data_IF_894963336285
#
_entry.id   IF_894963336285
#
_cell.length_a   1.000
_cell.length_b   1.000
_cell.length_c   1.000
_cell.angle_alpha   90.00
_cell.angle_beta   90.00
_cell.angle_gamma   90.00
#
_symmetry.space_group_name_H-M   'P 1'
#
loop_
_entity.id
_entity.type
_entity.pdbx_description
1 polymer ?
#
# COMPACT_ATOMS: atom_id res chain seq x y z
N UNK A 1 -16.21 -1.49 -1.80
CA UNK A 1 -15.66 -1.32 0.06
C UNK A 1 -17.29 -0.23 0.15
N UNK A 2 -17.93 -0.69 1.49
CA UNK A 2 -19.49 -0.31 1.68
C UNK A 2 -19.04 1.56 2.43
N UNK A 3 -17.68 1.74 2.91
CA UNK A 3 -17.27 2.85 3.54
C UNK A 3 -16.35 3.51 2.89
N UNK A 4 -16.31 3.19 1.22
CA UNK A 4 -15.55 4.29 0.02
C UNK A 4 -16.80 4.97 -1.01
N UNK A 5 -17.85 3.54 -0.74
CA UNK A 5 -18.73 3.37 -2.03
C UNK A 5 -19.33 4.95 -2.10
N UNK A 6 -19.75 5.95 -0.77
CA UNK A 6 -19.92 6.92 -0.79
C UNK A 6 -19.38 8.03 -1.82
N UNK A 7 -18.10 7.70 -2.03
CA UNK A 7 -16.84 8.86 -2.55
C UNK A 7 -17.07 8.33 -3.81
N UNK A 8 -17.96 7.12 -4.91
CA UNK A 8 -17.78 7.33 -6.01
C UNK A 8 -19.48 6.83 -6.66
N UNK A 9 -19.35 7.94 -7.64
CA UNK A 9 -21.04 7.73 -7.98
C UNK A 9 -20.76 7.49 -9.73
N UNK A 10 -21.21 6.25 -10.16
CA UNK A 10 -21.34 6.32 -11.42
C UNK A 10 -22.52 6.77 -12.44
N UNK A 11 -21.97 7.21 -13.21
CA UNK A 11 -23.01 7.80 -13.94
C UNK A 11 -24.42 6.46 -14.90
N UNK A 12 -25.58 6.79 -14.76
CA UNK A 12 -26.19 5.50 -15.01
C UNK A 12 -26.73 6.20 -16.69
N UNK A 13 -26.52 7.34 -17.20
CA UNK A 13 -27.02 7.92 -18.18
C UNK A 13 -25.31 8.91 -19.23
N UNK A 14 -25.13 9.04 -20.45
CA UNK A 14 -24.10 10.29 -20.78
C UNK A 14 -22.71 9.55 -21.60
N UNK A 15 -22.69 9.69 -22.03
CA UNK A 15 -21.17 10.34 -22.45
C UNK A 15 -20.34 11.14 -21.76
N UNK A 16 -19.59 10.76 -20.94
CA UNK A 16 -18.10 11.59 -20.49
C UNK A 16 -16.92 10.53 -20.94
N UNK A 17 -16.42 11.52 -21.31
CA UNK A 17 -14.87 11.21 -21.70
C UNK A 17 -13.61 12.01 -21.10
N UNK A 18 -12.37 11.21 -21.26
CA UNK A 18 -10.78 11.73 -20.83
C UNK A 18 -10.68 12.07 -22.31
N UNK A 19 -10.01 13.41 -22.63
CA UNK A 19 -9.53 13.87 -23.42
C UNK A 19 -8.10 14.62 -23.71
N UNK A 20 -7.43 15.15 -24.82
CA UNK A 20 -6.38 15.59 -24.27
C UNK A 20 -6.59 17.08 -24.10
N UNK A 21 -5.16 18.05 -23.52
CA UNK A 21 -6.10 19.21 -23.51
C UNK A 21 -5.59 19.90 -25.20
N UNK A 22 -6.15 20.93 -25.11
CA UNK A 22 -6.19 22.00 -26.56
C UNK A 22 -5.68 23.48 -26.19
N UNK A 23 -4.99 23.72 -26.62
CA UNK A 23 -5.42 25.38 -26.74
C UNK A 23 -6.09 25.95 -26.41
N UNK A 24 -7.29 25.76 -27.30
CA UNK A 24 -8.53 26.54 -27.00
C UNK A 24 -9.29 26.42 -25.77
N UNK A 25 -8.78 25.11 -25.31
CA UNK A 25 -9.66 25.13 -23.45
C UNK A 25 -8.58 26.36 -22.83
N UNK A 26 -7.98 26.56 -22.90
CA UNK A 26 -7.15 27.62 -21.61
C UNK A 26 -8.10 28.16 -20.93
N UNK A 27 -8.98 29.28 -21.65
CA UNK A 27 -10.21 30.27 -21.18
C UNK A 27 -10.76 29.72 -20.35
N UNK A 28 -11.41 28.53 -21.29
CA UNK A 28 -12.58 27.93 -19.97
C UNK A 28 -12.18 26.64 -18.83
N UNK A 29 -10.81 26.33 -18.77
CA UNK A 29 -10.08 26.08 -17.98
C UNK A 29 -9.59 27.03 -16.82
N UNK A 30 -9.21 28.01 -17.17
CA UNK A 30 -8.54 29.27 -16.30
C UNK A 30 -10.00 29.57 -15.40
N UNK A 31 -10.88 30.36 -16.39
CA UNK A 31 -12.24 30.40 -15.52
C UNK A 31 -12.79 29.10 -14.45
N UNK A 32 -12.95 28.24 -14.77
CA UNK A 32 -13.36 26.92 -13.97
C UNK A 32 -12.55 26.96 -12.45
N UNK A 33 -10.91 27.09 -12.94
CA UNK A 33 -10.36 27.42 -11.25
C UNK A 33 -10.39 28.76 -10.92
N UNK A 34 -10.86 30.04 -11.41
CA UNK A 34 -11.26 31.26 -10.81
C UNK A 34 -12.73 31.02 -10.52
N UNK A 35 -13.82 30.29 -10.99
CA UNK A 35 -14.95 29.81 -10.34
C UNK A 35 -15.22 29.70 -8.99
N UNK A 36 -14.02 28.35 -8.88
CA UNK A 36 -13.87 27.86 -7.74
C UNK A 36 -12.85 27.94 -6.54
N UNK A 37 -11.36 28.49 -7.01
CA UNK A 37 -10.18 28.85 -6.33
C UNK A 37 -9.80 30.29 -6.17
N UNK A 38 -10.74 30.79 -7.36
CA UNK A 38 -9.76 32.41 -7.17
C UNK A 38 -9.16 32.81 -8.22
N UNK A 39 -9.11 34.08 -8.33
CA UNK A 39 -8.34 34.79 -9.40
C UNK A 39 -6.96 34.59 -9.69
N UNK A 40 -6.43 34.27 -8.16
CA UNK A 40 -4.84 34.14 -7.63
C UNK A 40 -4.59 32.33 -8.46
N UNK A 41 -5.51 31.59 -7.74
CA UNK A 41 -5.22 30.53 -8.52
C UNK A 41 -5.78 30.43 -10.11
N UNK A 42 -6.60 31.02 -10.44
CA UNK A 42 -6.52 30.88 -12.22
C UNK A 42 -5.18 31.62 -12.75
N UNK A 43 -4.80 32.30 -12.32
CA UNK A 43 -3.28 32.74 -12.69
C UNK A 43 -2.31 31.54 -12.88
N UNK A 44 -2.57 31.29 -11.62
CA UNK A 44 -1.04 30.23 -11.73
C UNK A 44 -1.52 28.52 -12.19
N UNK A 45 -2.73 28.52 -12.95
CA UNK A 45 -3.33 27.58 -13.87
C UNK A 45 -2.61 27.79 -14.96
N UNK A 46 -3.15 29.58 -15.65
CA UNK A 46 -2.83 29.46 -17.23
C UNK A 46 -1.04 29.51 -17.14
N UNK A 47 -0.17 29.96 -15.92
CA UNK A 47 0.77 29.73 -15.65
C UNK A 47 1.07 27.60 -16.60
N UNK A 48 0.68 26.73 -15.37
CA UNK A 48 0.97 25.36 -15.69
C UNK A 48 0.31 24.82 -16.68
N UNK A 49 -0.81 25.06 -16.95
CA UNK A 49 -1.41 24.67 -18.49
C UNK A 49 -0.96 25.45 -20.17
N UNK A 50 -0.16 26.13 -19.78
CA UNK A 50 1.13 26.85 -20.38
C UNK A 50 2.25 26.29 -20.79
N UNK A 51 3.04 26.13 -19.50
CA UNK A 51 4.03 25.15 -18.99
C UNK A 51 4.25 23.91 -19.55
N UNK A 52 3.16 23.28 -18.92
CA UNK A 52 3.38 21.84 -19.17
C UNK A 52 1.69 21.36 -20.05
N UNK A 53 1.45 21.82 -21.07
CA UNK A 53 0.07 21.19 -21.42
C UNK A 53 -0.13 20.10 -21.91
N UNK A 54 1.24 19.13 -21.96
CA UNK A 54 0.96 17.71 -22.01
C UNK A 54 0.85 16.63 -20.80
N UNK A 55 0.35 17.78 -19.60
CA UNK A 55 0.36 16.88 -18.29
C UNK A 55 -1.18 17.11 -17.76
N UNK A 56 -2.07 17.64 -18.87
CA UNK A 56 -3.26 17.61 -18.80
C UNK A 56 -4.10 16.93 -18.90
N UNK A 57 -5.39 16.52 -18.49
CA UNK A 57 -6.32 15.87 -19.26
C UNK A 57 -7.78 16.52 -18.60
N UNK A 58 -8.07 16.79 -20.14
CA UNK A 58 -10.15 17.62 -19.72
C UNK A 58 -10.74 16.22 -20.09
N UNK A 59 -11.76 16.11 -18.92
CA UNK A 59 -12.82 15.29 -18.76
C UNK A 59 -13.97 16.66 -19.79
N UNK A 60 -14.43 15.49 -20.98
CA UNK A 60 -15.78 15.92 -21.95
C UNK A 60 -16.65 15.15 -22.06
N UNK A 61 -17.69 16.42 -21.95
CA UNK A 61 -19.20 15.64 -22.52
C UNK A 61 -19.64 15.38 -23.69
N UNK A 62 -20.42 15.13 -23.98
CA UNK A 62 -20.93 14.56 -25.55
C UNK A 62 -20.73 15.41 -26.37
N UNK A 63 -20.72 16.73 -26.06
CA UNK A 63 -20.82 17.79 -27.26
C UNK A 63 -19.00 18.70 -27.48
N UNK A 64 -17.93 17.96 -26.46
CA UNK A 64 -16.98 18.44 -26.32
C UNK A 64 -16.62 19.33 -25.23
N UNK A 65 -17.38 19.70 -25.00
CA UNK A 65 -17.40 20.57 -23.90
C UNK A 65 -16.68 20.49 -22.41
N UNK A 66 -15.72 21.18 -21.99
CA UNK A 66 -15.12 20.63 -20.62
C UNK A 66 -16.18 20.87 -19.51
N UNK A 67 -15.93 19.36 -19.00
CA UNK A 67 -16.67 19.49 -17.98
C UNK A 67 -15.97 19.51 -16.34
N UNK A 68 -14.61 19.48 -16.80
CA UNK A 68 -13.65 19.37 -15.43
C UNK A 68 -12.44 18.94 -16.17
N UNK A 69 -11.28 18.71 -15.51
CA UNK A 69 -10.12 19.24 -15.27
C UNK A 69 -9.35 17.94 -14.64
N UNK A 70 -7.45 17.77 -15.01
CA UNK A 70 -6.92 17.27 -14.31
C UNK A 70 -5.24 17.98 -14.36
N UNK A 71 -5.17 18.70 -13.69
CA UNK A 71 -3.90 19.12 -14.67
C UNK A 71 -2.62 18.51 -13.19
N UNK A 72 -1.52 17.87 -14.15
CA UNK A 72 0.00 17.66 -13.38
C UNK A 72 0.99 18.62 -13.22
N UNK A 73 1.52 18.51 -12.66
CA UNK A 73 2.84 19.25 -12.22
C UNK A 73 4.13 18.33 -12.45
N UNK A 74 4.90 17.89 -13.45
CA UNK A 74 6.13 17.18 -13.32
C UNK A 74 6.77 17.82 -12.22
N UNK A 75 6.83 17.28 -10.93
CA UNK A 75 8.20 18.40 -10.10
C UNK A 75 9.62 18.33 -10.60
N UNK A 76 9.93 17.27 -11.16
CA UNK A 76 12.11 17.28 -11.21
C UNK A 76 12.27 18.48 -12.83
N UNK A 77 10.91 18.76 -13.52
CA UNK A 77 10.79 19.46 -14.28
C UNK A 77 10.30 21.04 -14.05
N UNK A 78 10.24 21.43 -12.65
CA UNK A 78 9.89 22.45 -12.00
C UNK A 78 11.47 23.09 -12.24
N UNK A 79 11.50 24.63 -12.61
CA UNK A 79 12.58 25.83 -12.59
C UNK A 79 12.18 26.15 -10.72
N UNK A 80 13.51 26.95 -10.09
CA UNK A 80 13.07 27.78 -8.92
C UNK A 80 12.68 28.92 -8.83
N UNK A 81 12.39 29.64 -9.99
CA UNK A 81 10.96 30.42 -10.48
C UNK A 81 9.89 29.94 -10.21
N UNK A 82 9.90 28.80 -10.78
CA UNK A 82 8.50 27.69 -10.71
C UNK A 82 7.60 27.65 -9.19
N UNK A 83 9.01 27.36 -8.46
CA UNK A 83 8.74 27.00 -7.12
C UNK A 83 8.25 28.56 -6.30
N UNK A 84 9.27 29.58 -6.63
CA UNK A 84 8.64 30.64 -6.17
C UNK A 84 7.72 30.87 -6.07
N UNK A 85 7.08 30.60 -7.37
CA UNK A 85 5.65 31.18 -8.30
C UNK A 85 4.59 30.36 -7.37
N UNK A 86 4.49 28.96 -7.11
CA UNK A 86 3.19 28.58 -6.98
C UNK A 86 3.86 27.89 -5.61
N UNK A 87 2.53 27.84 -4.48
CA UNK A 87 3.18 27.55 -2.86
C UNK A 87 2.82 26.23 -2.83
N UNK A 88 1.99 25.84 -3.79
CA UNK A 88 1.49 23.92 -3.53
C UNK A 88 2.84 23.27 -3.99
N UNK A 89 3.88 24.06 -5.31
CA UNK A 89 4.96 23.40 -6.26
C UNK A 89 5.90 23.32 -4.53
N UNK A 90 5.79 24.81 -4.54
CA UNK A 90 6.98 24.95 -3.04
C UNK A 90 7.40 24.18 -1.84
N UNK A 91 5.67 23.78 -1.36
CA UNK A 91 5.35 22.91 -0.41
C UNK A 91 5.66 21.49 -1.27
N UNK A 92 5.39 20.64 -1.82
CA UNK A 92 5.38 19.38 -2.63
C UNK A 92 7.02 19.27 -2.92
N UNK A 93 7.96 20.61 -3.41
CA UNK A 93 9.45 20.68 -3.61
C UNK A 93 9.88 20.49 -1.90
N UNK A 94 9.58 20.74 -0.64
CA UNK A 94 10.19 20.84 0.20
C UNK A 94 10.71 19.29 0.97
N UNK A 95 9.40 18.85 0.49
CA UNK A 95 9.35 17.57 0.76
C UNK A 95 10.03 16.86 0.30
N UNK A 96 9.83 16.86 -1.53
CA UNK A 96 10.91 15.69 -1.81
C UNK A 96 12.58 16.20 -1.94
N UNK A 97 12.77 17.49 -1.27
CA UNK A 97 14.32 17.54 -1.00
C UNK A 97 14.68 16.79 0.77
N UNK A 98 13.61 16.34 1.38
CA UNK A 98 14.00 15.71 2.55
C UNK A 98 13.98 14.03 1.69
N UNK A 99 13.10 13.95 0.87
CA UNK A 99 13.38 12.60 0.19
C UNK A 99 14.06 12.50 -1.14
N UNK A 100 15.00 13.14 -1.46
CA UNK A 100 15.35 13.19 -3.02
C UNK A 100 15.02 12.43 -4.20
N UNK A 101 14.45 12.45 -5.16
CA UNK A 101 14.34 11.70 -6.22
C UNK A 101 15.71 11.31 -7.01
N UNK A 102 15.58 10.00 -7.22
CA UNK A 102 16.82 9.50 -7.73
C UNK A 102 16.91 9.76 -9.52
N UNK A 103 17.96 9.12 -10.09
CA UNK A 103 18.15 9.41 -11.50
C UNK A 103 17.00 8.57 -12.25
N UNK A 104 16.38 9.00 -13.22
CA UNK A 104 15.22 8.51 -13.54
C UNK A 104 13.51 8.07 -12.84
N UNK A 105 13.42 8.56 -11.69
CA UNK A 105 12.65 8.97 -10.95
C UNK A 105 12.13 10.11 -11.07
N UNK A 106 10.64 10.24 -11.16
CA UNK A 106 9.56 11.54 -11.25
C UNK A 106 9.03 11.70 -10.27
N UNK A 107 7.93 12.48 -9.99
CA UNK A 107 7.21 13.06 -8.88
C UNK A 107 6.09 13.69 -9.20
N UNK A 108 4.54 13.85 -9.34
CA UNK A 108 3.73 14.02 -9.50
C UNK A 108 2.69 15.16 -8.59
N UNK A 109 2.84 16.32 -8.74
CA UNK A 109 1.17 16.80 -7.96
C UNK A 109 0.23 17.41 -9.10
N UNK A 110 -0.98 16.78 -8.74
CA UNK A 110 -2.17 17.09 -8.81
C UNK A 110 -2.42 18.22 -8.45
N UNK A 111 -1.77 19.57 -9.17
CA UNK A 111 -2.01 20.70 -8.63
C UNK A 111 -3.40 21.37 -9.25
N UNK A 112 -4.38 20.95 -9.95
CA UNK A 112 -5.38 21.28 -10.11
C UNK A 112 -6.38 19.65 -10.50
N UNK A 113 -7.58 19.65 -9.98
CA UNK A 113 -8.76 18.43 -10.48
C UNK A 113 -10.08 18.86 -9.53
N UNK A 114 -10.83 19.06 -10.73
CA UNK A 114 -11.79 19.99 -10.39
C UNK A 114 -13.03 19.69 -11.41
N UNK A 115 -14.40 19.25 -11.04
CA UNK A 115 -15.07 19.39 -11.91
C UNK A 115 -15.98 20.61 -12.06
N UNK A 116 -16.51 21.00 -13.00
CA UNK A 116 -17.11 22.20 -13.43
C UNK A 116 -18.17 22.75 -12.11
N UNK A 117 -19.20 21.82 -12.17
CA UNK A 117 -20.12 22.12 -11.19
C UNK A 117 -19.94 22.07 -9.69
N UNK A 118 -19.32 20.68 -9.44
CA UNK A 118 -18.85 20.29 -8.42
C UNK A 118 -17.96 20.66 -7.58
N UNK A 119 -16.77 21.17 -8.45
CA UNK A 119 -15.60 21.33 -7.72
C UNK A 119 -14.86 20.08 -7.14
N UNK A 120 -14.26 20.07 -6.07
CA UNK A 120 -13.56 18.52 -5.41
C UNK A 120 -14.57 17.95 -4.74
N UNK A 121 -16.41 18.22 -4.74
CA UNK A 121 -17.40 17.13 -3.93
C UNK A 121 -17.59 15.89 -4.84
N UNK A 122 -18.46 15.45 -3.99
CA UNK A 122 -18.57 13.95 -4.78
C UNK A 122 -19.60 13.86 -5.77
N UNK A 123 -19.08 13.76 -7.52
CA UNK A 123 -19.82 13.56 -8.38
C UNK A 123 -19.38 12.70 -9.15
N UNK A 124 -20.31 12.37 -10.71
CA UNK A 124 -19.72 11.53 -11.49
C UNK A 124 -18.39 12.07 -12.21
N UNK A 125 -18.48 13.12 -12.52
CA UNK A 125 -17.01 14.11 -12.81
C UNK A 125 -15.68 13.88 -12.22
N UNK A 126 -15.95 13.68 -10.52
CA UNK A 126 -14.94 13.04 -9.88
C UNK A 126 -14.36 12.42 -9.55
N UNK A 127 -15.51 11.58 -9.82
CA UNK A 127 -15.36 9.78 -9.99
C UNK A 127 -13.72 9.62 -10.95
N UNK A 128 -14.64 10.02 -12.35
CA UNK A 128 -13.81 9.94 -13.60
C UNK A 128 -12.21 10.59 -12.96
N UNK A 129 -12.25 11.84 -12.46
CA UNK A 129 -10.92 11.85 -12.31
C UNK A 129 -10.36 11.41 -11.53
N UNK A 130 -10.49 10.91 -10.27
CA UNK A 130 -9.47 9.73 -9.13
C UNK A 130 -9.14 9.10 -10.23
N UNK A 131 -10.36 7.96 -11.39
CA UNK A 131 -9.76 6.94 -12.22
C UNK A 131 -8.61 7.31 -12.81
N UNK A 132 -8.85 8.82 -13.55
CA UNK A 132 -7.43 9.03 -14.05
C UNK A 132 -6.11 9.20 -13.49
N UNK A 133 -6.32 10.02 -12.47
CA UNK A 133 -5.39 9.92 -10.99
C UNK A 133 -4.88 8.10 -10.92
N UNK A 134 -5.75 7.32 -10.64
CA UNK A 134 -5.62 6.00 -10.66
C UNK A 134 -4.52 5.27 -11.83
N UNK A 135 -5.10 5.91 -13.12
CA UNK A 135 -4.02 5.44 -14.07
C UNK A 135 -3.03 5.84 -13.84
N UNK A 136 -2.63 7.31 -13.89
CA UNK A 136 -1.33 8.03 -14.01
C UNK A 136 -0.71 6.99 -12.93
N UNK A 137 -1.32 6.52 -11.56
CA UNK A 137 0.19 6.08 -10.89
C UNK A 137 0.37 4.06 -11.33
N UNK A 138 -0.03 3.94 -12.37
CA UNK A 138 0.02 2.96 -12.90
C UNK A 138 0.62 2.88 -14.60
N UNK A 139 0.85 3.53 -14.90
CA UNK A 139 1.31 4.15 -16.39
C UNK A 139 2.45 4.91 -16.30
N UNK A 140 2.89 5.86 -15.22
CA UNK A 140 3.69 6.52 -15.05
C UNK A 140 5.24 5.97 -14.50
N UNK A 141 6.48 5.75 -15.47
CA UNK A 141 7.43 5.27 -15.69
C UNK A 141 8.25 5.90 -14.53
N UNK A 142 8.75 5.42 -13.35
CA UNK A 142 10.05 5.79 -12.11
C UNK A 142 8.79 6.83 -11.13
N UNK A 143 7.66 6.46 -11.49
CA UNK A 143 6.76 7.74 -9.93
C UNK A 143 7.40 7.04 -8.86
N UNK A 144 8.10 7.97 -8.32
CA UNK A 144 8.38 8.10 -6.81
C UNK A 144 7.38 8.83 -6.19
N UNK A 145 6.59 9.41 -6.12
CA UNK A 145 5.69 10.71 -5.39
C UNK A 145 4.38 10.78 -5.84
N UNK A 146 3.68 10.92 -5.76
CA UNK A 146 2.07 11.85 -5.61
C UNK A 146 1.73 12.67 -4.73
N UNK A 147 1.27 13.69 -5.16
CA UNK A 147 0.81 14.99 -4.05
C UNK A 147 -0.07 15.19 -4.52
N UNK A 148 -1.51 15.12 -3.52
CA UNK A 148 -2.53 15.40 -4.06
C UNK A 148 -3.45 16.60 -3.56
N UNK A 149 -3.18 17.92 -3.65
CA UNK A 149 -4.26 18.71 -2.72
C UNK A 149 -6.05 18.91 -2.47
N UNK A 150 -5.95 18.68 -1.28
CA UNK A 150 -7.71 18.71 -1.15
C UNK A 150 -7.81 20.07 -0.47
N UNK A 151 -9.52 20.66 -1.30
CA UNK A 151 -9.61 22.21 -0.06
C UNK A 151 -10.37 21.86 1.19
N UNK A 152 -10.68 20.76 1.53
CA UNK A 152 -11.43 20.05 2.46
C UNK A 152 -10.77 18.34 2.40
N UNK A 153 -9.51 18.26 3.36
CA UNK A 153 -9.08 17.15 3.86
C UNK A 153 -9.60 16.17 4.90
N UNK A 154 -10.00 17.39 5.76
CA UNK A 154 -10.78 16.80 6.30
C UNK A 154 -12.12 15.45 5.95
N UNK A 155 -13.16 15.92 5.04
CA UNK A 155 -14.19 15.45 4.37
C UNK A 155 -13.55 13.86 3.41
N UNK A 156 -12.55 14.26 2.65
CA UNK A 156 -11.54 13.17 1.94
C UNK A 156 -10.92 12.23 2.48
N UNK A 157 -10.48 11.80 4.07
CA UNK A 157 -9.97 11.79 5.01
C UNK A 157 -10.52 10.03 4.63
N UNK A 158 -11.27 9.57 4.68
CA UNK A 158 -11.75 8.23 4.84
C UNK A 158 -11.48 7.77 3.58
N UNK A 159 -11.74 8.11 2.64
CA UNK A 159 -11.30 7.60 1.08
C UNK A 159 -9.54 7.73 0.94
N UNK A 160 -9.23 8.57 1.19
CA UNK A 160 -7.71 8.63 0.90
C UNK A 160 -6.69 7.99 2.12
N UNK A 161 -7.24 7.24 3.21
CA UNK A 161 -6.83 6.38 4.27
C UNK A 161 -7.12 5.34 3.72
N UNK A 162 -8.23 5.00 2.97
CA UNK A 162 -8.99 3.99 2.12
C UNK A 162 -7.67 3.44 1.32
N UNK A 163 -7.40 4.55 0.34
CA UNK A 163 -6.35 4.66 -0.67
C UNK A 163 -5.10 4.63 -0.42
N UNK A 164 -4.65 4.37 1.02
CA UNK A 164 -3.26 4.00 1.36
C UNK A 164 -2.28 5.80 0.65
N UNK A 165 -3.13 7.08 0.69
CA UNK A 165 -2.66 8.02 0.73
C UNK A 165 -2.53 8.49 2.25
N UNK A 166 -1.26 9.23 2.35
CA UNK A 166 -0.99 9.69 3.61
C UNK A 166 -1.11 11.06 3.76
N UNK A 167 -1.88 11.52 4.70
CA UNK A 167 -2.00 12.69 5.51
C UNK A 167 -0.55 13.50 5.21
N UNK A 168 -0.27 14.55 4.38
CA UNK A 168 1.58 15.77 4.45
C UNK A 168 1.28 17.07 5.11
N UNK A 169 1.17 17.24 6.26
CA UNK A 169 0.60 18.12 6.96
C UNK A 169 1.82 19.44 6.39
N UNK A 170 2.68 18.78 6.27
CA UNK A 170 4.02 20.09 5.79
C UNK A 170 3.89 20.65 4.31
N UNK A 171 3.36 19.37 3.36
CA UNK A 171 3.09 19.91 2.24
C UNK A 171 1.77 20.77 2.21
N UNK A 172 1.03 21.25 3.10
CA UNK A 172 0.16 22.14 3.14
C UNK A 172 0.45 23.35 2.37
N UNK A 173 -0.67 24.22 1.84
CA UNK A 173 -0.09 25.49 1.35
C UNK A 173 -1.08 26.40 1.42
N UNK A 174 -1.28 27.71 1.16
CA UNK A 174 -2.13 28.69 0.69
C UNK A 174 -2.25 29.62 -0.41
N UNK A 175 -3.27 30.03 -0.84
CA UNK A 175 -3.30 30.45 -1.87
C UNK A 175 -4.62 31.76 -2.02
N UNK A 176 -4.16 32.76 -1.75
CA UNK A 176 -5.39 33.98 -1.71
C UNK A 176 -5.94 33.98 -0.28
N UNK A 177 -5.40 33.66 0.51
CA UNK A 177 -6.23 33.21 2.20
C UNK A 177 -6.92 31.59 2.10
N UNK A 178 -7.10 31.40 1.03
CA UNK A 178 -7.45 29.24 1.24
C UNK A 178 -6.34 28.97 1.57
N UNK A 179 -6.47 27.81 2.44
CA UNK A 179 -5.68 26.99 3.25
C UNK A 179 -6.28 25.27 2.32
N UNK A 180 -5.13 24.86 1.73
CA UNK A 180 -5.55 23.29 0.91
C UNK A 180 -4.79 22.50 1.92
N UNK A 181 -5.16 21.19 2.39
CA UNK A 181 -4.61 19.60 2.89
C UNK A 181 -3.72 18.68 1.86
N UNK A 182 -2.68 18.64 1.81
CA UNK A 182 -2.25 17.48 0.64
C UNK A 182 -2.09 16.46 1.65
N UNK A 183 -2.55 15.14 0.65
CA UNK A 183 -2.42 13.75 0.65
C UNK A 183 -1.18 13.40 -0.09
N UNK A 184 -0.45 12.68 -0.05
CA UNK A 184 0.45 12.13 -0.52
C UNK A 184 1.19 10.27 -0.97
N UNK A 185 2.09 9.57 -1.83
CA UNK A 185 2.23 8.65 -1.40
C UNK A 185 3.69 8.26 -1.67
N UNK A 186 4.66 7.63 -1.03
CA UNK A 186 5.96 7.43 -1.91
C UNK A 186 5.53 5.68 -2.62
N UNK A 187 5.42 5.76 -3.79
CA UNK A 187 5.48 4.64 -4.22
C UNK A 187 6.75 3.85 -4.39
N UNK A 188 7.52 4.11 -3.97
CA UNK A 188 9.35 3.48 -3.61
C UNK A 188 8.53 2.43 -2.27
N UNK A 189 7.86 2.84 -1.49
CA UNK A 189 7.88 2.23 -0.09
C UNK A 189 6.50 1.09 -0.78
N UNK A 190 5.66 1.27 -1.10
CA UNK A 190 4.09 0.87 -1.68
C UNK A 190 4.22 0.92 -3.47
N UNK A 191 4.82 0.33 -4.15
CA UNK A 191 4.77 0.06 -5.52
C UNK A 191 3.47 -0.18 -5.89
N UNK A 192 2.66 0.17 -7.32
CA UNK A 192 2.11 0.01 -7.60
C UNK A 192 1.16 -1.54 -7.60
N UNK A 193 1.52 -2.06 -8.00
CA UNK A 193 0.94 -3.60 -7.82
C UNK A 193 0.87 -3.78 -6.49
N UNK A 194 1.56 -3.22 -5.45
CA UNK A 194 1.80 -3.96 -4.22
C UNK A 194 0.29 -3.14 -3.63
N UNK A 195 0.49 -1.69 -3.91
CA UNK A 195 -0.99 -1.00 -3.73
C UNK A 195 -2.23 -1.13 -4.18
N UNK A 196 -2.25 -1.80 -5.36
CA UNK A 196 -3.47 -2.86 -5.78
C UNK A 196 -4.11 -3.91 -4.84
N UNK A 197 -2.59 -4.65 -4.75
CA UNK A 197 -3.10 -6.12 -3.76
C UNK A 197 -3.46 -5.22 -2.61
N UNK A 198 -3.24 -5.05 -1.92
CA UNK A 198 -3.55 -3.68 -0.44
C UNK A 198 -5.08 -3.27 -0.53
N UNK A 199 -5.21 -2.68 -1.52
CA UNK A 199 -6.85 -2.48 -1.94
C UNK A 199 -7.62 -3.65 -2.34
N UNK A 200 -7.31 -4.26 -3.00
CA UNK A 200 -8.18 -5.85 -3.25
C UNK A 200 -8.24 -6.12 -1.52
N UNK A 201 -7.17 -6.37 -1.28
CA UNK A 201 -7.55 -7.03 0.34
C UNK A 201 -8.31 -6.19 1.40
N UNK A 202 -8.47 -4.89 1.10
CA UNK A 202 -9.42 -3.94 1.75
C UNK A 202 -11.18 -4.26 1.17
N UNK A 203 -11.08 -4.66 0.16
CA UNK A 203 -12.63 -4.90 -0.82
C UNK A 203 -13.01 -6.13 -0.25
N UNK A 204 -11.99 -7.32 0.16
CA UNK A 204 -12.29 -8.66 0.64
C UNK A 204 -13.16 -8.65 1.50
N UNK A 205 -12.37 -7.91 2.71
CA UNK A 205 -12.61 -7.83 4.01
C UNK A 205 -13.50 -6.41 4.51
N UNK A 206 -14.70 -7.33 4.38
CA UNK A 206 -15.85 -6.28 4.29
C UNK A 206 -16.70 -6.45 5.86
N UNK A 207 -15.71 -5.90 6.70
CA UNK A 207 -16.42 -5.99 8.00
C UNK A 207 -16.06 -4.11 8.00
N UNK A 208 -17.00 -3.45 8.95
CA UNK A 208 -16.63 -2.06 9.34
C UNK A 208 -15.90 -2.12 10.71
N UNK A 209 -14.16 -1.85 9.95
CA UNK A 209 -13.17 -1.67 10.96
C UNK A 209 -13.12 -0.30 11.73
N UNK A 210 -13.75 -0.13 12.64
CA UNK A 210 -13.19 1.10 13.19
C UNK A 210 -12.55 2.01 12.83
N UNK A 211 -12.36 3.49 12.86
CA UNK A 211 -11.21 4.45 12.54
C UNK A 211 -9.61 3.98 13.50
N UNK A 212 -9.06 2.66 12.86
CA UNK A 212 -7.25 2.85 13.84
C UNK A 212 -6.65 3.92 14.07
N UNK A 213 -6.87 4.58 15.10
CA UNK A 213 -5.72 5.66 15.72
C UNK A 213 -4.31 5.18 15.44
N UNK A 214 -3.58 5.11 14.58
CA UNK A 214 -2.24 4.91 14.16
C UNK A 214 -1.64 5.50 15.37
N UNK A 215 -1.45 5.06 16.87
CA UNK A 215 -0.55 5.42 17.71
C UNK A 215 0.34 4.05 17.70
N UNK A 216 1.57 4.58 16.64
CA UNK A 216 2.39 3.54 16.57
C UNK A 216 2.22 1.70 16.10
N UNK A 217 2.13 2.36 14.29
CA UNK A 217 1.73 0.95 13.94
C UNK A 217 3.69 0.34 13.19
N UNK A 218 4.21 -0.63 14.21
CA UNK A 218 5.17 -1.09 13.56
C UNK A 218 5.11 -1.94 12.49
N UNK A 219 6.04 -1.67 11.02
CA UNK A 219 5.82 -1.64 9.89
C UNK A 219 5.50 -3.52 9.58
N UNK A 220 4.86 -4.16 8.88
CA UNK A 220 4.68 -5.31 7.88
C UNK A 220 6.14 -5.56 7.42
N UNK A 221 6.97 -6.32 8.02
CA UNK A 221 7.89 -6.95 7.04
C UNK A 221 7.75 -8.01 6.23
N UNK A 222 7.86 -7.51 5.06
CA UNK A 222 7.90 -8.73 3.98
C UNK A 222 9.10 -9.46 3.90
N UNK A 223 9.14 -10.39 4.38
CA UNK A 223 10.38 -11.07 4.17
C UNK A 223 10.46 -12.02 2.78
N UNK A 224 12.00 -11.67 2.13
CA UNK A 224 11.77 -12.41 1.12
C UNK A 224 11.88 -14.30 0.93
N UNK A 225 11.49 -14.98 0.54
CA UNK A 225 11.32 -16.18 0.68
C UNK A 225 12.29 -16.86 1.72
N UNK A 226 13.62 -16.23 1.14
CA UNK A 226 15.24 -16.79 1.66
C UNK A 226 15.49 -16.30 2.81
N UNK A 227 14.21 -15.02 3.37
CA UNK A 227 14.74 -14.61 4.88
C UNK A 227 13.96 -15.50 5.66
N UNK A 228 12.49 -15.34 4.85
CA UNK A 228 11.20 -16.44 5.25
C UNK A 228 11.75 -18.20 5.76
N UNK A 229 12.49 -18.33 5.02
CA UNK A 229 13.25 -19.54 5.38
C UNK A 229 14.17 -19.43 6.15
N UNK A 230 15.01 -18.16 6.77
CA UNK A 230 15.97 -18.24 7.79
C UNK A 230 14.95 -18.19 8.92
N UNK A 231 14.09 -16.87 8.83
CA UNK A 231 13.52 -16.67 9.89
C UNK A 231 12.20 -18.22 11.16
N UNK A 232 11.69 -19.36 9.74
CA UNK A 232 11.28 -20.56 10.12
C UNK A 232 12.62 -21.08 10.90
N UNK A 233 13.65 -21.12 10.48
CA UNK A 233 14.55 -22.02 11.07
C UNK A 233 14.85 -21.77 12.39
N UNK A 234 15.09 -20.38 12.73
CA UNK A 234 14.87 -19.77 14.10
C UNK A 234 14.19 -19.63 14.80
N UNK A 235 12.79 -19.11 14.48
CA UNK A 235 11.57 -19.83 15.17
C UNK A 235 11.74 -21.30 15.73
N UNK A 236 11.78 -22.27 14.91
CA UNK A 236 12.00 -23.60 15.01
C UNK A 236 13.04 -23.80 16.67
N UNK A 237 13.99 -23.59 16.14
CA UNK A 237 15.33 -23.41 17.25
C UNK A 237 15.08 -22.68 18.12
N UNK A 238 14.20 -21.63 18.50
CA UNK A 238 13.89 -21.01 19.65
C UNK A 238 12.68 -21.28 19.86
N UNK A 239 12.21 -22.30 19.26
CA UNK A 239 10.75 -22.79 20.09
C UNK A 239 10.03 -22.47 21.52
N UNK A 240 10.76 -22.72 22.16
CA UNK A 240 10.58 -22.79 23.62
C UNK A 240 10.83 -21.58 23.87
N UNK A 241 11.46 -20.79 23.78
CA UNK A 241 12.25 -19.44 23.78
C UNK A 241 11.14 -18.50 23.58
N UNK A 242 9.83 -17.67 24.54
CA UNK A 242 9.22 -17.00 24.37
C UNK A 242 9.86 -15.31 24.00
N UNK A 243 10.74 -15.27 24.32
CA UNK A 243 11.54 -13.87 24.37
C UNK A 243 12.01 -13.68 22.68
N UNK A 244 12.86 -14.86 22.58
CA UNK A 244 13.60 -15.17 21.69
C UNK A 244 12.51 -14.88 19.87
N UNK A 245 11.52 -15.52 20.35
CA UNK A 245 10.38 -15.59 19.23
C UNK A 245 9.76 -14.34 19.14
N UNK A 246 9.18 -13.58 20.29
CA UNK A 246 8.72 -12.16 20.46
C UNK A 246 9.66 -11.24 19.65
N UNK A 247 11.16 -11.96 18.92
CA UNK A 247 12.09 -10.87 18.02
C UNK A 247 12.26 -11.27 17.06
N UNK A 248 11.75 -12.35 16.42
CA UNK A 248 11.68 -13.22 15.08
C UNK A 248 11.25 -11.98 14.45
N UNK A 249 11.46 -12.04 12.96
CA UNK A 249 10.58 -11.46 12.01
C UNK A 249 9.10 -12.12 11.68
N UNK A 250 8.83 -13.23 11.81
CA UNK A 250 7.65 -13.79 11.31
C UNK A 250 6.71 -13.94 12.25
N UNK A 251 6.94 -12.86 13.41
CA UNK A 251 6.11 -12.64 14.43
C UNK A 251 4.88 -11.46 13.56
N UNK A 252 5.50 -10.52 12.77
CA UNK A 252 5.04 -9.37 12.14
C UNK A 252 5.10 -10.31 10.28
N UNK A 253 4.47 -11.52 10.39
CA UNK A 253 4.09 -12.28 9.13
C UNK A 253 2.99 -12.32 8.94
N UNK A 254 1.91 -12.06 7.95
CA UNK A 254 0.64 -12.13 7.28
C UNK A 254 0.02 -13.51 8.19
N UNK A 255 0.99 -14.70 8.23
CA UNK A 255 0.25 -15.63 8.42
C UNK A 255 0.28 -15.50 10.12
N UNK A 256 0.82 -14.73 10.70
CA UNK A 256 0.79 -14.50 12.45
C UNK A 256 -0.02 -13.00 12.67
N UNK A 257 -0.17 -12.50 12.08
CA UNK A 257 -1.29 -11.12 12.06
C UNK A 257 -2.60 -11.90 11.34
N UNK A 258 -3.01 -12.12 10.75
CA UNK A 258 -4.22 -12.89 10.65
C UNK A 258 -4.93 -13.79 11.70
N UNK A 259 -3.62 -14.55 12.53
CA UNK A 259 -4.60 -15.25 13.67
C UNK A 259 -4.25 -14.16 15.16
N UNK A 260 -3.27 -13.25 15.12
CA UNK A 260 -3.37 -12.68 16.39
C UNK A 260 -3.24 -11.14 16.49
N UNK A 261 -3.96 -10.60 14.96
CA UNK A 261 -4.17 -9.41 15.10
C UNK A 261 -3.11 -8.00 15.62
N UNK A 262 -3.60 -7.09 16.40
CA UNK A 262 -3.14 -6.13 16.64
C UNK A 262 -2.26 -6.51 18.32
N UNK A 263 -2.65 -7.71 19.04
CA UNK A 263 -2.18 -8.28 20.05
C UNK A 263 -0.40 -7.98 20.65
N UNK A 264 -0.18 -8.03 21.56
CA UNK A 264 1.10 -7.50 21.52
C UNK A 264 2.11 -8.28 21.65
N UNK A 265 3.57 -8.48 21.60
CA UNK A 265 4.48 -9.33 20.33
C UNK A 265 4.43 -10.84 21.20
N UNK A 266 4.08 -10.89 22.47
CA UNK A 266 4.46 -11.99 23.37
C UNK A 266 2.96 -12.64 22.91
N UNK A 267 2.13 -12.35 22.38
CA UNK A 267 0.96 -13.23 22.38
C UNK A 267 1.21 -13.52 20.38
N UNK A 268 1.63 -12.20 19.69
CA UNK A 268 2.46 -12.88 18.94
C UNK A 268 2.86 -14.19 18.73
N UNK A 269 4.04 -13.87 19.58
CA UNK A 269 4.67 -14.90 19.88
C UNK A 269 4.42 -16.37 20.11
N UNK A 270 3.26 -16.46 21.01
CA UNK A 270 2.63 -17.92 21.19
C UNK A 270 1.74 -18.04 20.01
N UNK A 271 0.98 -17.04 19.05
CA UNK A 271 0.26 -17.53 17.66
C UNK A 271 1.35 -18.29 16.49
N UNK A 272 2.89 -17.55 16.32
CA UNK A 272 3.45 -18.12 15.81
C UNK A 272 4.01 -19.82 16.21
N UNK A 273 4.15 -19.57 17.71
CA UNK A 273 4.56 -20.91 18.09
C UNK A 273 3.58 -22.13 18.01
N UNK A 274 1.72 -21.45 17.92
CA UNK A 274 0.87 -22.78 17.41
C UNK A 274 1.01 -22.45 16.00
N UNK A 275 1.11 -21.97 15.14
CA UNK A 275 1.45 -22.06 13.71
C UNK A 275 2.36 -23.26 13.17
N UNK A 276 3.69 -23.06 13.82
CA UNK A 276 4.50 -23.91 14.00
C UNK A 276 3.88 -25.18 14.28
N UNK A 277 3.35 -25.51 15.41
CA UNK A 277 3.64 -26.63 15.80
C UNK A 277 2.42 -27.24 14.96
N UNK A 278 0.78 -26.76 14.22
CA UNK A 278 -0.10 -27.13 13.66
C UNK A 278 0.70 -27.62 12.04
N UNK A 279 1.75 -26.72 11.70
CA UNK A 279 2.12 -27.09 10.29
C UNK A 279 2.75 -28.28 10.52
N UNK A 280 3.86 -28.48 11.54
CA UNK A 280 4.70 -29.54 11.58
C UNK A 280 4.10 -30.85 11.82
N UNK A 281 2.65 -30.74 12.65
CA UNK A 281 1.61 -32.07 12.80
C UNK A 281 0.96 -31.98 11.82
N UNK A 282 0.71 -31.39 10.74
CA UNK A 282 0.33 -31.36 9.60
C UNK A 282 0.74 -32.80 8.62
N UNK A 283 2.25 -32.47 8.70
CA UNK A 283 2.90 -33.65 8.01
C UNK A 283 2.37 -35.14 8.30
N UNK A 284 1.80 -35.22 9.68
CA UNK A 284 1.16 -36.45 10.30
C UNK A 284 0.63 -37.29 8.97
N UNK A 285 -0.16 -36.78 8.46
CA UNK A 285 -1.38 -36.58 7.15
C UNK A 285 -0.93 -37.24 6.15
N UNK A 286 0.54 -37.82 6.06
CA UNK A 286 1.11 -38.56 4.97
C UNK A 286 1.95 -39.61 5.60
N UNK A 287 2.23 -41.00 5.50
CA UNK A 287 2.94 -41.86 5.84
C UNK A 287 4.58 -41.03 5.11
N UNK A 288 4.47 -40.73 4.48
CA UNK A 288 5.88 -40.28 3.91
C UNK A 288 6.45 -39.81 4.27
N UNK A 289 6.04 -38.47 4.96
CA UNK A 289 5.84 -37.42 5.68
C UNK A 289 6.32 -37.62 7.29
N UNK A 290 5.71 -38.70 7.79
CA UNK A 290 5.31 -38.77 9.51
C UNK A 290 6.99 -38.77 10.01
N UNK A 291 7.75 -39.43 9.10
CA UNK A 291 8.94 -39.65 9.68
C UNK A 291 10.12 -37.89 9.84
N UNK A 292 9.78 -36.93 8.76
CA UNK A 292 10.31 -35.80 8.49
C UNK A 292 9.65 -35.02 10.11
N UNK A 293 7.91 -35.14 10.58
CA UNK A 293 7.22 -35.10 11.59
C UNK A 293 8.49 -35.19 12.80
N UNK A 294 8.37 -36.73 12.79
CA UNK A 294 9.12 -37.14 14.09
C UNK A 294 10.51 -36.63 14.42
N UNK A 295 11.29 -36.25 13.20
CA UNK A 295 12.53 -35.49 13.73
C UNK A 295 12.58 -33.81 13.69
N UNK A 296 11.64 -33.18 13.79
CA UNK A 296 11.14 -32.12 13.56
C UNK A 296 10.70 -31.97 15.58
N UNK A 297 9.42 -32.92 15.74
CA UNK A 297 9.24 -32.65 16.88
C UNK A 297 10.25 -33.32 17.93
N UNK A 298 11.01 -33.88 17.80
CA UNK A 298 11.71 -34.27 18.78
C UNK A 298 13.37 -33.75 19.11
N UNK A 299 13.37 -32.45 18.01
CA UNK A 299 14.68 -31.83 17.87
C UNK A 299 13.79 -30.43 18.69
N UNK A 300 12.74 -29.92 18.67
CA UNK A 300 12.27 -28.77 19.01
C UNK A 300 11.24 -28.65 19.75
N UNK A 301 10.09 -29.52 19.44
CA UNK A 301 8.87 -29.12 20.25
C UNK A 301 8.86 -30.03 21.27
N UNK A 302 9.70 -31.05 21.48
CA UNK A 302 9.60 -32.12 22.56
C UNK A 302 11.62 -32.40 22.67
N UNK A 303 12.32 -31.61 22.65
CA UNK A 303 13.72 -31.38 22.74
C UNK A 303 14.06 -33.01 23.32
N UNK A 304 14.90 -33.99 23.11
CA UNK A 304 15.89 -34.57 23.66
C UNK A 304 17.23 -33.62 24.34
N UNK A 305 18.07 -34.24 24.92
CA UNK A 305 19.49 -33.38 25.38
C UNK A 305 20.28 -32.97 24.37
N UNK A 306 20.35 -33.91 23.15
CA UNK A 306 20.91 -33.64 21.84
C UNK A 306 20.24 -34.33 20.76
N UNK A 307 20.93 -33.98 19.80
CA UNK A 307 20.14 -33.95 18.21
C UNK A 307 20.62 -36.22 18.30
N UNK A 308 21.72 -36.15 19.10
CA UNK A 308 22.17 -37.53 19.07
C UNK A 308 21.11 -38.65 19.53
N UNK A 309 20.98 -37.63 20.66
CA UNK A 309 20.00 -38.80 21.68
C UNK A 309 18.21 -39.06 21.04
N UNK A 310 17.95 -37.70 20.52
CA UNK A 310 16.83 -37.90 19.73
C UNK A 310 16.79 -38.90 18.65
N UNK A 311 18.01 -39.14 17.95
CA UNK A 311 18.21 -40.16 16.84
C UNK A 311 18.07 -41.29 17.88
N UNK A 312 18.40 -41.72 18.58
CA UNK A 312 18.25 -42.50 19.30
C UNK A 312 16.66 -42.93 20.08
N UNK A 313 15.88 -42.01 20.32
CA UNK A 313 14.57 -42.12 20.75
C UNK A 313 13.51 -42.45 19.66
N UNK A 314 13.98 -42.33 18.65
CA UNK A 314 13.71 -42.51 16.87
C UNK A 314 14.04 -43.80 16.22
N UNK A 315 15.15 -44.83 17.36
CA UNK A 315 15.72 -45.81 16.37
C UNK A 315 16.54 -45.82 14.95
N UNK A 316 17.23 -44.13 15.20
CA UNK A 316 17.26 -44.19 13.65
C UNK A 316 19.14 -44.37 13.80
N UNK A 317 19.74 -44.25 12.74
CA UNK A 317 21.61 -44.03 12.69
C UNK A 317 21.38 -42.27 12.24
N UNK A 318 22.51 -41.69 13.23
CA UNK A 318 22.56 -40.28 13.12
C UNK A 318 22.35 -39.54 11.74
N UNK A 319 23.40 -39.71 10.48
CA UNK A 319 22.94 -39.64 9.10
C UNK A 319 21.85 -39.53 8.63
N UNK A 320 20.52 -40.17 9.01
CA UNK A 320 19.47 -40.23 8.75
C UNK A 320 18.29 -39.75 9.56
N UNK A 321 18.60 -39.18 10.66
CA UNK A 321 18.38 -38.41 11.36
C UNK A 321 18.40 -37.15 11.48
N UNK A 322 19.52 -36.66 10.74
CA UNK A 322 20.19 -35.23 10.23
C UNK A 322 19.31 -34.93 8.91
N UNK A 323 18.77 -35.90 8.02
CA UNK A 323 18.62 -35.53 6.47
C UNK A 323 16.95 -35.88 6.74
N UNK A 324 16.26 -36.47 7.69
CA UNK A 324 14.86 -36.37 8.32
C UNK A 324 14.34 -35.27 8.59
N UNK A 325 15.37 -33.99 9.44
CA UNK A 325 15.34 -33.26 10.22
C UNK A 325 15.58 -32.15 9.32
N UNK A 326 16.44 -32.02 8.15
CA UNK A 326 16.74 -31.40 7.18
C UNK A 326 15.19 -31.07 6.35
N UNK A 327 14.96 -31.99 5.75
CA UNK A 327 13.66 -32.60 5.38
C UNK A 327 12.47 -31.66 5.86
N UNK A 328 12.39 -32.21 6.97
CA UNK A 328 10.97 -31.71 7.86
C UNK A 328 11.10 -30.34 7.85
N UNK A 329 12.20 -29.39 8.19
CA UNK A 329 12.47 -28.41 8.14
C UNK A 329 11.43 -27.47 6.29
N UNK A 330 12.64 -27.90 5.95
CA UNK A 330 11.95 -27.75 3.91
C UNK A 330 10.66 -27.64 4.19
N UNK A 331 9.95 -29.05 4.70
CA UNK A 331 8.52 -29.48 4.10
C UNK A 331 7.70 -28.27 4.88
N UNK A 332 8.01 -28.03 6.46
CA UNK A 332 7.40 -27.06 7.03
C UNK A 332 7.21 -25.16 6.98
N UNK A 333 9.00 -25.03 6.44
CA UNK A 333 8.99 -23.94 5.70
C UNK A 333 8.44 -23.75 4.34
N UNK A 334 7.97 -24.85 3.78
CA UNK A 334 7.70 -25.00 2.31
C UNK A 334 5.71 -24.58 2.54
N UNK A 335 5.31 -25.43 3.14
CA UNK A 335 3.94 -24.99 3.80
C UNK A 335 3.39 -23.98 4.61
N UNK A 336 4.57 -23.06 5.33
CA UNK A 336 4.34 -21.79 5.62
C UNK A 336 4.23 -20.92 4.43
N UNK A 337 4.94 -21.00 3.82
CA UNK A 337 5.50 -20.22 2.37
C UNK A 337 4.51 -20.26 1.56
N UNK A 338 3.60 -20.80 1.21
CA UNK A 338 2.56 -21.61 0.42
C UNK A 338 1.17 -20.86 0.84
N UNK A 339 1.46 -20.82 2.44
CA UNK A 339 0.50 -20.02 3.41
C UNK A 339 0.26 -18.13 3.24
N UNK A 340 1.41 -18.08 3.54
CA UNK A 340 2.44 -16.79 3.23
C UNK A 340 1.69 -15.76 2.01
N UNK A 341 2.02 -17.08 0.99
CA UNK A 341 1.78 -16.27 -0.35
C UNK A 341 0.69 -16.76 -1.19
N UNK A 342 -0.67 -17.09 -0.88
CA UNK A 342 -1.38 -17.76 -1.42
C UNK A 342 -2.73 -18.62 -1.08
N UNK A 343 -2.61 -19.91 -0.63
CA UNK A 343 -3.36 -20.82 -0.20
C UNK A 343 -3.84 -20.28 1.38
N UNK A 344 -5.22 -20.16 1.66
CA UNK A 344 -5.86 -20.40 2.80
C UNK A 344 -7.13 -21.14 2.29
N UNK A 345 -6.80 -22.12 1.67
CA UNK A 345 -7.43 -23.70 1.45
C UNK A 345 -7.94 -23.73 2.88
N UNK A 346 -9.45 -24.16 2.70
CA UNK A 346 -10.52 -24.65 3.17
C UNK A 346 -10.42 -24.99 5.34
N UNK A 347 -11.28 -24.52 5.78
CA UNK A 347 -11.37 -24.93 6.90
C UNK A 347 -12.99 -25.48 6.26
N UNK A 348 -12.71 -26.81 6.35
CA UNK A 348 -14.36 -27.80 5.81
C UNK A 348 -14.76 -27.55 7.54
N UNK A 349 -15.95 -27.93 7.71
CA UNK A 349 -16.81 -27.90 8.95
C UNK A 349 -16.52 -29.57 9.33
#
# INVERSE_FOLDING_TARGET
NPSVRPFFLWQETGTIFTDAFRPDDLEALAEMVERHEGQASAALAVHWLSRQPHNVSVLRGASGTPLGFLARVSLEATSAADRQLDPAVDAAWSVLQQKPLRSGETATLFRFWMALESYQSVSPEQTRLVLNMIQDYLITPGLAFSFVPLADPEFWRMAFEYADMERLVQADFTVDGRRYGVYGHDWRETPPLAWFELLAEREMNITPSSPRSRAGSESIIVLSEADFATAVRDALRDFTDTTALSTNPLIRSRLVLAVSGDAPPAARAAALRTILRETAESLQASPRLSKFYRAVYHTYMQPAVTQEQAAEVLDLPFSTYRRHLRAGIEEVTMRLWAREIGNLETRVA
#
